data_IF_734528411951
#
_entry.id   IF_734528411951
#
_cell.length_a   1.000
_cell.length_b   1.000
_cell.length_c   1.000
_cell.angle_alpha   90.00
_cell.angle_beta   90.00
_cell.angle_gamma   90.00
#
_symmetry.space_group_name_H-M   'P 1'
#
loop_
_entity.id
_entity.type
_entity.pdbx_description
1 polymer ?
#
# COMPACT_ATOMS: atom_id res chain seq x y z
N UNK A 1 28.57 -5.22 21.13
CA UNK A 1 28.54 -6.16 20.37
C UNK A 1 27.06 -6.16 20.08
N UNK A 2 25.85 -5.94 19.11
CA UNK A 2 26.54 -5.33 17.75
C UNK A 2 25.79 -4.27 17.32
N UNK A 3 26.04 -3.13 16.56
CA UNK A 3 25.75 -2.51 15.50
C UNK A 3 25.45 -3.20 13.74
N UNK A 4 24.14 -3.25 14.01
CA UNK A 4 23.30 -3.62 12.47
C UNK A 4 22.23 -4.36 12.21
N UNK A 5 21.22 -3.62 11.80
CA UNK A 5 21.23 -3.73 10.18
C UNK A 5 20.83 -1.79 9.31
N UNK A 6 21.57 -1.54 8.53
CA UNK A 6 20.73 -0.14 8.01
C UNK A 6 19.07 -0.16 7.86
N UNK A 7 18.63 0.91 7.81
CA UNK A 7 17.30 0.97 7.54
C UNK A 7 17.61 1.66 6.22
N UNK A 8 18.44 1.04 5.57
CA UNK A 8 19.01 1.30 3.72
C UNK A 8 18.20 0.85 2.77
N UNK A 9 17.02 1.01 2.63
CA UNK A 9 16.31 0.31 1.43
C UNK A 9 14.77 0.87 1.12
N UNK A 10 14.76 0.44 0.21
CA UNK A 10 13.11 1.31 -0.49
C UNK A 10 12.49 0.10 -0.62
N UNK A 11 11.06 0.47 0.00
CA UNK A 11 10.38 -0.60 0.20
C UNK A 11 9.22 -0.90 -1.04
N UNK A 12 9.24 -2.08 -1.58
CA UNK A 12 8.49 -2.06 -3.05
C UNK A 12 7.44 -2.42 -2.76
N UNK A 13 6.37 -1.95 -3.15
CA UNK A 13 4.76 -2.42 -3.53
C UNK A 13 4.28 -3.15 -5.03
N UNK A 14 4.75 -4.27 -4.94
CA UNK A 14 4.15 -4.93 -6.11
C UNK A 14 2.40 -4.94 -5.90
N UNK A 15 1.57 -4.52 -7.09
CA UNK A 15 -0.02 -4.38 -6.92
C UNK A 15 -0.37 -5.01 -8.06
N UNK A 16 -1.35 -6.04 -7.93
CA UNK A 16 -2.33 -6.62 -9.30
C UNK A 16 -3.52 -6.69 -8.28
N UNK A 17 -4.63 -5.87 -8.81
CA UNK A 17 -5.82 -5.64 -8.10
C UNK A 17 -6.15 -5.43 -9.92
N UNK A 18 -7.73 -5.93 -10.19
CA UNK A 18 -8.54 -6.43 -11.34
C UNK A 18 -10.20 -5.84 -10.72
N UNK A 19 -10.70 -5.48 -11.65
CA UNK A 19 -11.85 -5.01 -11.69
C UNK A 19 -12.45 -3.66 -11.05
N UNK A 20 -11.40 -3.21 -10.94
CA UNK A 20 -11.37 -1.28 -10.82
C UNK A 20 -12.35 -0.57 -12.23
N UNK A 21 -13.47 -0.27 -11.60
CA UNK A 21 -14.31 0.53 -12.16
C UNK A 21 -13.71 2.02 -12.69
N UNK A 22 -13.23 2.29 -13.81
CA UNK A 22 -13.14 3.71 -14.36
C UNK A 22 -14.20 4.91 -15.01
N UNK A 23 -15.07 4.24 -14.88
CA UNK A 23 -16.41 5.02 -15.80
C UNK A 23 -17.05 6.02 -15.79
N UNK A 24 -16.55 6.77 -14.75
CA UNK A 24 -16.66 8.12 -13.91
C UNK A 24 -16.05 8.85 -13.41
N UNK A 25 -14.71 8.18 -13.54
CA UNK A 25 -13.55 8.94 -12.92
C UNK A 25 -12.17 9.07 -13.35
N UNK A 26 -10.92 9.36 -12.84
CA UNK A 26 -9.78 9.13 -12.82
C UNK A 26 -9.48 7.72 -12.91
N UNK A 27 -8.59 7.57 -14.48
CA UNK A 27 -7.99 6.59 -14.11
C UNK A 27 -6.77 6.12 -12.71
N UNK A 28 -6.47 7.24 -12.39
CA UNK A 28 -5.26 7.73 -11.18
C UNK A 28 -6.05 7.39 -9.78
N UNK A 29 -5.86 6.38 -8.97
CA UNK A 29 -6.87 6.42 -7.90
C UNK A 29 -5.94 6.31 -6.43
N UNK A 30 -6.13 7.29 -5.49
CA UNK A 30 -5.41 7.34 -4.40
C UNK A 30 -4.75 6.24 -3.97
N UNK A 31 -3.99 5.89 -3.07
CA UNK A 31 -3.16 5.06 -2.84
C UNK A 31 -2.43 4.68 -1.30
N UNK A 32 -2.86 4.32 -0.17
CA UNK A 32 -2.52 4.82 0.99
C UNK A 32 -2.42 3.16 2.11
N UNK A 33 -1.33 3.89 2.54
CA UNK A 33 -1.23 2.96 4.26
C UNK A 33 -2.67 3.50 5.51
N UNK A 34 -3.17 2.78 6.15
CA UNK A 34 -3.83 3.31 7.06
C UNK A 34 -3.66 2.79 8.09
N UNK A 35 -3.62 3.68 9.56
CA UNK A 35 -3.11 3.33 10.58
C UNK A 35 -3.43 2.02 11.72
N UNK A 36 -4.94 1.52 11.38
CA UNK A 36 -5.02 0.15 11.80
C UNK A 36 -5.30 -0.77 10.85
N UNK A 37 -4.80 -2.34 11.12
CA UNK A 37 -4.93 -3.48 10.57
C UNK A 37 -6.24 -3.95 10.92
N UNK A 38 -7.48 -3.62 10.52
CA UNK A 38 -8.87 -3.63 10.77
C UNK A 38 -9.49 -3.53 9.13
N UNK A 39 -10.06 -4.46 8.71
CA UNK A 39 -10.91 -4.17 7.77
C UNK A 39 -12.80 -4.27 8.51
N UNK A 40 -13.55 -3.80 7.25
CA UNK A 40 -14.54 -3.50 7.95
C UNK A 40 -15.70 -3.48 7.01
N UNK A 41 -16.74 -3.06 6.36
CA UNK A 41 -17.65 -1.97 5.27
C UNK A 41 -17.09 -0.99 5.16
N UNK A 42 -16.59 -0.95 4.06
CA UNK A 42 -16.15 0.31 2.81
C UNK A 42 -14.86 0.54 3.38
N UNK A 43 -14.05 -0.25 4.12
CA UNK A 43 -12.71 -0.15 4.64
C UNK A 43 -12.50 0.87 5.88
N UNK A 44 -13.56 1.49 6.42
CA UNK A 44 -13.68 2.22 7.75
C UNK A 44 -13.01 1.85 8.69
N UNK A 45 -13.12 0.99 9.35
CA UNK A 45 -12.10 0.44 10.20
C UNK A 45 -10.75 0.66 10.46
N UNK A 46 -10.27 0.98 9.21
CA UNK A 46 -8.58 1.17 8.71
C UNK A 46 -8.07 2.46 9.63
N UNK A 47 -9.13 3.28 9.95
CA UNK A 47 -8.77 4.95 10.72
C UNK A 47 -8.45 5.73 9.32
N UNK A 48 -7.49 6.28 9.77
CA UNK A 48 -7.17 7.84 8.73
C UNK A 48 -5.47 7.20 8.04
N UNK A 49 -4.79 7.76 7.24
CA UNK A 49 -3.63 7.44 6.85
C UNK A 49 -2.48 7.52 7.90
N UNK A 50 -1.60 6.37 7.68
CA UNK A 50 -0.45 6.10 8.62
C UNK A 50 0.40 6.78 8.86
N UNK A 51 0.20 7.98 10.10
CA UNK A 51 0.58 9.46 10.57
C UNK A 51 1.21 9.17 12.16
N UNK A 52 2.70 8.69 12.20
CA UNK A 52 3.16 8.72 13.10
C UNK A 52 3.84 10.02 13.64
N UNK A 53 4.12 10.67 12.73
CA UNK A 53 4.91 12.03 13.38
C UNK A 53 3.90 13.56 12.94
N UNK A 54 2.53 12.89 13.17
CA UNK A 54 1.66 14.36 12.69
C UNK A 54 1.91 15.20 11.97
N UNK A 55 2.32 14.99 10.64
CA UNK A 55 2.81 15.88 9.49
C UNK A 55 1.55 15.95 8.80
N UNK A 56 1.51 17.19 7.78
CA UNK A 56 0.43 17.22 6.41
C UNK A 56 0.46 16.08 5.59
N UNK A 57 -0.76 15.38 4.66
CA UNK A 57 -0.50 14.74 4.06
C UNK A 57 0.13 15.27 3.04
N UNK A 58 1.05 14.90 1.85
CA UNK A 58 1.74 15.48 0.60
C UNK A 58 1.90 14.00 -0.50
N UNK A 59 2.49 14.80 -1.20
CA UNK A 59 3.41 13.99 -2.24
C UNK A 59 4.30 12.28 -2.06
N UNK A 60 4.18 11.46 -2.41
CA UNK A 60 5.33 10.61 -1.99
C UNK A 60 6.86 11.36 -2.13
N UNK A 61 7.37 12.14 -2.90
CA UNK A 61 8.37 13.04 -3.06
C UNK A 61 8.80 13.98 -1.75
N UNK A 62 7.41 14.58 -1.31
CA UNK A 62 7.81 15.12 -0.04
C UNK A 62 8.48 14.99 1.04
N UNK A 63 9.34 15.61 1.78
CA UNK A 63 10.11 15.41 2.74
C UNK A 63 8.87 15.53 4.50
N UNK A 64 7.50 17.04 3.94
CA UNK A 64 5.90 16.91 4.24
C UNK A 64 5.31 16.41 4.12
N UNK A 65 4.85 14.96 4.86
CA UNK A 65 3.75 13.97 4.31
C UNK A 65 3.91 13.23 5.19
N UNK A 66 2.43 12.10 5.18
CA UNK A 66 2.42 10.82 6.03
C UNK A 66 3.11 9.89 5.81
N UNK A 67 3.44 9.27 6.37
CA UNK A 67 4.06 7.90 6.31
C UNK A 67 3.70 7.18 5.24
N UNK A 68 1.97 7.05 5.48
CA UNK A 68 1.30 6.41 4.68
C UNK A 68 1.09 7.00 3.07
N UNK A 69 1.20 8.04 2.78
CA UNK A 69 1.32 8.83 1.57
C UNK A 69 1.75 7.82 0.61
N UNK A 70 1.11 7.19 -0.35
CA UNK A 70 1.88 6.64 -1.54
C UNK A 70 1.58 7.13 -2.97
N UNK A 71 0.71 7.88 -2.90
CA UNK A 71 0.58 8.81 -4.11
C UNK A 71 -0.87 8.07 -4.70
N UNK A 72 -0.36 7.78 -6.03
CA UNK A 72 -1.38 7.23 -7.07
C UNK A 72 -1.16 6.19 -7.99
N UNK A 73 -1.90 4.90 -8.18
CA UNK A 73 -2.12 3.89 -8.75
C UNK A 73 -2.78 4.41 -10.10
N UNK A 74 -2.24 3.46 -11.39
CA UNK A 74 -3.03 4.08 -12.55
C UNK A 74 -4.09 2.54 -12.61
N UNK A 75 -4.82 2.69 -12.98
CA UNK A 75 -6.09 1.50 -13.20
C UNK A 75 -5.93 1.48 -15.25
N UNK A 76 -5.94 0.83 -15.67
CA UNK A 76 -5.82 0.24 -16.94
C UNK A 76 -7.48 0.35 -17.44
N UNK A 77 -7.17 0.33 -18.99
CA UNK A 77 -8.39 0.57 -19.46
C UNK A 77 -9.62 -0.70 -19.21
N UNK A 78 -8.58 -1.87 -18.79
CA UNK A 78 -9.32 -3.23 -18.69
C UNK A 78 -9.92 -3.22 -16.87
N UNK A 79 -9.50 -1.78 -16.19
CA UNK A 79 -10.01 -2.25 -15.45
C UNK A 79 -8.78 -2.61 -14.25
N UNK A 80 -7.65 -3.28 -14.55
CA UNK A 80 -6.70 -3.57 -13.85
C UNK A 80 -5.36 -2.63 -13.02
N UNK A 81 -5.30 -3.04 -12.39
CA UNK A 81 -3.86 -2.38 -11.73
C UNK A 81 -2.79 -3.13 -11.69
N UNK A 82 -1.80 -2.97 -12.54
CA UNK A 82 -0.69 -4.11 -12.64
C UNK A 82 0.70 -3.60 -12.73
N UNK A 83 1.03 -3.25 -11.24
CA UNK A 83 2.53 -1.92 -11.29
C UNK A 83 3.37 -2.33 -9.95
N UNK A 84 4.43 -1.68 -10.28
CA UNK A 84 5.17 -1.77 -8.55
C UNK A 84 5.53 0.01 -8.49
N UNK A 85 5.39 0.40 -7.07
CA UNK A 85 5.67 1.54 -6.47
C UNK A 85 6.71 0.91 -5.73
N UNK A 86 7.63 2.21 -5.33
CA UNK A 86 8.57 2.45 -4.19
C UNK A 86 8.33 3.26 -3.51
N UNK A 87 9.04 3.23 -2.07
CA UNK A 87 8.78 4.68 -0.80
C UNK A 87 9.86 4.17 -0.36
N UNK A 88 10.45 5.30 0.35
CA UNK A 88 11.41 5.52 0.90
C UNK A 88 11.15 5.72 2.19
N UNK A 89 10.00 5.74 2.35
CA UNK A 89 9.97 6.43 3.96
C UNK A 89 8.92 5.09 4.84
N UNK A 90 8.11 4.56 3.96
CA UNK A 90 7.39 3.69 4.69
C UNK A 90 8.46 2.39 4.26
N UNK A 91 8.29 1.77 5.63
CA UNK A 91 9.24 0.88 6.45
C UNK A 91 8.64 -0.92 6.51
N UNK A 92 9.33 -1.68 6.22
CA UNK A 92 8.73 -3.50 6.91
C UNK A 92 9.04 -3.34 8.74
N UNK A 93 9.70 -2.42 9.25
CA UNK A 93 10.15 -2.79 10.36
C UNK A 93 10.76 -1.19 10.84
N UNK A 94 11.15 -0.88 12.13
CA UNK A 94 11.26 0.60 12.95
C UNK A 94 10.13 1.55 12.67
N UNK A 95 10.01 2.32 13.38
CA UNK A 95 9.49 3.86 13.93
C UNK A 95 8.29 3.56 12.32
N UNK A 96 8.65 3.90 11.12
CA UNK A 96 7.90 3.38 9.61
C UNK A 96 7.53 2.58 9.92
N UNK A 97 7.32 1.34 10.39
CA UNK A 97 6.67 0.18 10.20
C UNK A 97 5.58 0.00 9.92
N UNK A 98 5.26 -0.43 8.71
CA UNK A 98 3.76 -0.50 8.17
C UNK A 98 3.09 -2.17 7.87
N UNK A 99 3.97 -2.97 8.81
CA UNK A 99 3.40 -3.87 9.19
C UNK A 99 1.95 -4.24 10.51
N UNK A 100 1.27 -4.96 10.01
CA UNK A 100 -0.23 -5.42 11.28
C UNK A 100 -1.16 -3.94 11.15
N UNK A 101 -1.25 -3.36 9.47
CA UNK A 101 -1.41 -2.20 9.11
C UNK A 101 -2.70 -2.77 7.99
N UNK A 102 -3.18 -1.59 7.43
CA UNK A 102 -4.01 -1.80 6.00
C UNK A 102 -3.39 -1.34 4.88
N UNK A 103 -3.52 -1.09 3.77
CA UNK A 103 -3.43 -0.58 2.67
C UNK A 103 -4.77 -0.30 2.47
N UNK A 104 -5.00 0.77 1.62
CA UNK A 104 -6.32 1.33 0.91
C UNK A 104 -6.68 1.85 -0.51
N UNK A 105 -7.20 1.48 -1.19
CA UNK A 105 -7.51 1.88 -2.87
C UNK A 105 -8.24 3.12 -2.63
N UNK A 106 -8.32 3.99 -3.52
CA UNK A 106 -9.53 5.35 -3.14
C UNK A 106 -10.23 5.43 -4.17
N UNK A 107 -11.32 6.19 -4.52
CA UNK A 107 -11.83 6.23 -5.71
C UNK A 107 -11.61 7.01 -6.76
N UNK A 108 -11.21 7.65 -5.96
CA UNK A 108 -10.48 9.31 -7.01
C UNK A 108 -8.97 9.47 -6.87
N UNK A 109 -8.40 10.32 -7.90
CA UNK A 109 -7.25 10.70 -7.47
C UNK A 109 -7.10 11.48 -6.38
N UNK A 110 -5.48 10.87 -5.71
CA UNK A 110 -4.92 11.75 -4.87
C UNK A 110 -4.59 13.06 -5.65
N UNK A 111 -4.68 13.97 -4.95
CA UNK A 111 -4.52 15.74 -5.23
C UNK A 111 -3.08 15.92 -4.84
N UNK A 112 -3.01 15.22 -4.05
CA UNK A 112 -1.33 15.37 -3.07
C UNK A 112 -1.29 16.32 -2.54
N UNK A 113 -2.71 17.25 -2.16
CA UNK A 113 -2.15 18.75 -1.20
C UNK A 113 -3.70 18.89 -0.28
N UNK A 114 -4.73 18.69 -0.52
CA UNK A 114 -5.58 18.67 -0.10
C UNK A 114 -5.35 18.05 1.43
N UNK A 115 -5.73 18.55 2.77
CA UNK A 115 -6.06 18.04 4.20
C UNK A 115 -6.91 17.25 4.33
N UNK A 116 -7.24 16.22 5.52
CA UNK A 116 -6.38 15.45 5.45
C UNK A 116 -5.75 14.49 4.19
N UNK A 117 -6.21 14.27 3.45
CA UNK A 117 -6.48 13.01 2.83
C UNK A 117 -6.26 13.36 0.84
N UNK A 118 -5.75 14.45 0.11
CA UNK A 118 -5.50 14.54 -1.12
C UNK A 118 -6.79 14.53 -1.60
N UNK A 119 -7.99 15.19 -1.16
CA UNK A 119 -9.31 14.93 -1.68
C UNK A 119 -10.01 13.29 -2.51
N UNK A 120 -8.52 12.01 -2.07
CA UNK A 120 -9.31 11.11 -2.67
C UNK A 120 -10.43 9.90 -2.81
N UNK A 121 -11.62 10.84 -2.50
CA UNK A 121 -12.95 10.31 -2.04
C UNK A 121 -12.79 8.96 -1.47
N UNK A 122 -14.24 8.34 -1.44
CA UNK A 122 -14.62 7.04 -1.27
C UNK A 122 -13.20 5.89 -1.25
N UNK A 123 -13.48 4.89 0.02
CA UNK A 123 -12.70 4.13 0.16
C UNK A 123 -12.37 3.02 -0.70
N UNK A 124 -12.16 1.97 -2.00
CA UNK A 124 -12.95 0.91 -3.18
C UNK A 124 -12.11 -0.10 -2.29
N UNK A 125 -11.08 -0.78 -1.93
CA UNK A 125 -10.94 -1.83 -1.67
C UNK A 125 -9.67 -1.37 -0.34
N UNK A 126 -9.65 -2.48 0.26
CA UNK A 126 -8.57 -2.67 1.55
C UNK A 126 -8.11 -3.96 1.93
N UNK A 127 -6.52 -4.55 2.20
CA UNK A 127 -6.24 -5.77 2.55
C UNK A 127 -5.17 -4.84 3.75
N UNK A 128 -4.98 -6.55 5.04
CA UNK A 128 -3.93 -6.12 5.59
C UNK A 128 -2.91 -6.27 5.00
N UNK A 129 -1.32 -5.57 5.84
CA UNK A 129 0.07 -6.15 5.36
C UNK A 129 -0.03 -7.00 6.57
N UNK A 130 0.39 -8.12 5.86
CA UNK A 130 1.10 -9.48 6.85
C UNK A 130 1.83 -10.01 6.22
N UNK A 131 2.79 -10.52 7.47
CA UNK A 131 4.14 -11.29 6.87
C UNK A 131 3.27 -12.77 5.90
N UNK A 132 4.12 -12.81 4.93
CA UNK A 132 3.93 -13.81 4.02
C UNK A 132 4.70 -14.85 3.87
N UNK A 133 4.53 -16.41 3.65
CA UNK A 133 5.31 -17.54 3.90
C UNK A 133 4.94 -17.82 2.99
N UNK A 134 5.98 -18.33 1.62
CA UNK A 134 5.46 -18.66 0.43
C UNK A 134 5.98 -20.37 0.58
N UNK A 135 5.84 -21.52 1.00
CA UNK A 135 6.50 -23.02 0.84
C UNK A 135 5.74 -23.52 -0.73
N UNK A 136 6.96 -23.54 -1.30
CA UNK A 136 7.32 -24.02 -2.49
C UNK A 136 7.64 -25.93 -2.48
N UNK A 137 6.38 -26.42 -2.91
CA UNK A 137 6.92 -27.96 -2.66
C UNK A 137 7.04 -28.59 -4.04
N UNK A 138 8.05 -28.88 -4.54
CA UNK A 138 8.50 -29.43 -5.50
C UNK A 138 8.18 -31.30 -5.52
N UNK A 139 6.97 -31.09 -6.15
CA UNK A 139 6.36 -32.28 -6.38
C UNK A 139 6.75 -32.86 -7.90
N UNK A 140 8.48 -32.97 -7.62
CA UNK A 140 8.99 -33.52 -8.47
C UNK A 140 10.36 -34.45 -8.04
N UNK A 141 10.17 -36.00 -7.82
CA UNK A 141 10.91 -37.05 -8.40
C UNK A 141 10.04 -38.39 -7.46
N UNK A 142 9.29 -39.17 -7.65
CA UNK A 142 8.82 -40.08 -7.16
C UNK A 142 8.45 -40.81 -8.46
N UNK A 143 9.35 -41.30 -8.94
CA UNK A 143 9.22 -42.50 -10.39
C UNK A 143 10.87 -43.26 -10.42
N UNK A 144 11.27 -43.77 -9.19
CA UNK A 144 12.39 -44.61 -8.88
C UNK A 144 11.65 -46.37 -8.91
N UNK A 145 11.06 -46.76 -9.92
CA UNK A 145 10.97 -48.10 -9.90
C UNK A 145 11.99 -49.04 -9.36
N UNK A 146 11.71 -49.80 -8.58
CA UNK A 146 13.05 -50.75 -8.07
C UNK A 146 12.72 -51.91 -9.15
#
# INVERSE_FOLDING_TARGET
>A
MSENTSESGTTKFMIDIKGVNTTNGSSLKGFHVHQYGKLSEECSAAGGHFNPFNKNHGSPNDTNRHVGDLGNVIVETDGTIHQTISDQIAKLTGENNIMGKSIVLHQDKDDLTSQPTGAAGKRLACCLIVESITIEVDVAKSNQKI
#
